data_IF_814371894222
#
_entry.id   IF_814371894222
#
_cell.length_a   1.000
_cell.length_b   1.000
_cell.length_c   1.000
_cell.angle_alpha   90.00
_cell.angle_beta   90.00
_cell.angle_gamma   90.00
#
_symmetry.space_group_name_H-M   'P 1'
#
loop_
_entity.id
_entity.type
_entity.pdbx_description
1 polymer ?
#
# COMPACT_ATOMS: atom_id res chain seq x y z
N UNK A 1 0.32 -6.58 -16.21
CA UNK A 1 -1.02 -6.37 -15.64
C UNK A 1 -1.05 -5.31 -15.45
N UNK A 2 -2.00 -4.08 -15.83
CA UNK A 2 -2.26 -2.78 -15.74
C UNK A 2 -3.05 -2.54 -14.89
N UNK A 3 -3.04 -1.55 -14.32
CA UNK A 3 -3.79 -1.17 -12.65
C UNK A 3 -5.30 -1.92 -13.15
N UNK A 4 -6.00 -1.98 -14.16
CA UNK A 4 -7.11 -2.06 -14.33
C UNK A 4 -7.37 -3.32 -14.50
N UNK A 5 -7.04 -4.34 -14.20
CA UNK A 5 -7.40 -5.68 -14.74
C UNK A 5 -7.71 -6.05 -12.87
N UNK A 6 -7.10 -5.40 -12.68
CA UNK A 6 -7.70 -5.54 -10.88
C UNK A 6 -9.47 -4.92 -10.81
N UNK A 7 -10.01 -4.09 -11.32
CA UNK A 7 -10.94 -3.25 -11.18
C UNK A 7 -12.17 -4.13 -12.24
N UNK A 8 -11.88 -4.69 -13.17
CA UNK A 8 -12.74 -5.55 -13.58
C UNK A 8 -12.58 -7.22 -12.61
N UNK A 9 -12.37 -7.39 -11.57
CA UNK A 9 -13.18 -8.60 -10.73
C UNK A 9 -13.02 -8.25 -9.51
N UNK A 10 -13.39 -6.90 -8.74
CA UNK A 10 -14.26 -6.95 -7.78
C UNK A 10 -15.85 -6.54 -8.46
N UNK A 11 -17.10 -7.89 -8.04
CA UNK A 11 -18.49 -7.37 -8.16
C UNK A 11 -18.68 -7.16 -7.07
N UNK A 12 -19.37 -5.98 -7.33
CA UNK A 12 -20.58 -4.80 -6.15
C UNK A 12 -21.38 -5.81 -5.38
N UNK A 13 -21.25 -5.49 -3.75
CA UNK A 13 -22.23 -6.02 -3.18
C UNK A 13 -22.91 -5.15 -3.13
N UNK A 14 -23.89 -5.24 -3.99
CA UNK A 14 -25.25 -4.42 -3.43
C UNK A 14 -26.15 -4.15 -2.43
N UNK A 15 -25.99 -3.04 -2.23
CA UNK A 15 -26.76 -2.37 -0.84
C UNK A 15 -27.93 -2.64 -1.00
N UNK A 16 -28.48 -2.93 0.41
CA UNK A 16 -30.43 -3.56 0.45
C UNK A 16 -30.78 -2.29 0.48
N UNK A 17 -31.70 -2.18 -0.54
CA UNK A 17 -32.90 -1.02 -0.95
C UNK A 17 -33.46 -1.12 0.85
N UNK A 18 -33.33 0.42 1.09
CA UNK A 18 -34.34 0.68 2.14
C UNK A 18 -35.64 1.69 2.42
N UNK A 19 -36.46 1.44 1.94
CA UNK A 19 -37.64 1.46 1.78
C UNK A 19 -38.03 3.02 2.25
N UNK A 20 -38.63 3.86 0.86
CA UNK A 20 -39.17 4.79 0.98
C UNK A 20 -40.23 5.08 2.47
N UNK A 21 -40.34 5.88 2.67
CA UNK A 21 -41.31 6.71 3.90
C UNK A 21 -41.11 7.12 4.72
N UNK A 22 -41.65 8.48 4.54
CA UNK A 22 -41.27 9.97 5.30
C UNK A 22 -40.85 10.75 5.21
N UNK A 23 -40.93 11.29 4.05
CA UNK A 23 -40.64 13.21 3.34
C UNK A 23 -41.78 13.48 4.36
N UNK A 24 -42.11 14.26 5.50
CA UNK A 24 -42.51 15.49 5.84
C UNK A 24 -41.89 16.34 6.79
N UNK A 25 -41.60 17.09 6.51
CA UNK A 25 -41.15 18.86 7.07
C UNK A 25 -40.21 18.29 8.61
N UNK A 26 -39.22 18.25 8.47
CA UNK A 26 -38.20 18.46 9.70
C UNK A 26 -37.45 19.86 8.72
N UNK A 27 -37.73 21.08 9.23
CA UNK A 27 -37.01 22.50 8.94
C UNK A 27 -35.48 21.72 8.85
N UNK A 28 -35.21 21.54 7.83
CA UNK A 28 -33.50 21.38 7.86
C UNK A 28 -32.52 22.26 8.10
N UNK A 29 -32.21 22.10 9.03
CA UNK A 29 -30.53 22.62 9.69
C UNK A 29 -29.53 22.71 8.93
N UNK A 30 -29.67 23.83 7.72
CA UNK A 30 -28.96 23.51 6.78
C UNK A 30 -27.41 22.73 7.09
N UNK A 31 -27.21 21.71 7.09
CA UNK A 31 -25.67 21.14 7.05
C UNK A 31 -25.11 21.40 6.06
N UNK A 32 -24.32 22.53 6.16
CA UNK A 32 -23.59 23.19 4.56
C UNK A 32 -22.43 22.94 4.86
N UNK A 33 -21.90 22.18 4.21
CA UNK A 33 -20.08 21.69 3.89
C UNK A 33 -19.35 22.16 2.87
N UNK A 34 -18.21 23.22 2.93
CA UNK A 34 -18.30 24.40 1.77
C UNK A 34 -16.02 23.35 1.82
N UNK A 35 -15.90 23.22 0.66
CA UNK A 35 -14.25 22.59 0.65
C UNK A 35 -13.67 23.81 -0.70
N UNK A 36 -12.87 24.93 0.29
CA UNK A 36 -12.56 25.96 -0.33
C UNK A 36 -11.41 25.51 -1.69
N UNK A 37 -11.81 25.80 -2.89
CA UNK A 37 -10.81 25.91 -3.85
C UNK A 37 -9.99 26.72 -4.27
N UNK A 38 -10.64 28.00 -3.84
CA UNK A 38 -9.41 29.61 -4.02
C UNK A 38 -10.10 30.45 -3.46
N UNK A 39 -9.07 31.43 -3.03
CA UNK A 39 -9.35 32.84 -1.78
C UNK A 39 -9.09 33.92 -2.90
N UNK A 40 -9.82 34.93 -2.82
CA UNK A 40 -9.43 36.01 -3.61
C UNK A 40 -9.80 37.66 -2.26
N UNK A 41 -9.01 37.95 -1.76
CA UNK A 41 -8.53 39.47 -1.26
C UNK A 41 -9.26 40.30 -1.64
N UNK A 42 -10.65 41.22 -0.91
CA UNK A 42 -11.21 42.14 -1.68
C UNK A 42 -10.76 43.57 -1.05
N UNK A 43 -9.80 44.16 -2.14
CA UNK A 43 -9.18 45.18 -1.05
C UNK A 43 -9.69 46.43 -0.71
N UNK A 44 -10.85 46.28 -1.50
CA UNK A 44 -11.53 47.78 -1.09
C UNK A 44 -12.53 47.74 -0.09
N UNK A 45 -12.93 46.58 0.02
CA UNK A 45 -13.92 46.01 1.49
C UNK A 45 -13.67 45.63 2.37
N UNK A 46 -12.43 45.27 2.65
CA UNK A 46 -11.15 44.25 3.45
C UNK A 46 -12.30 43.02 4.09
N UNK A 47 -12.71 42.21 2.62
CA UNK A 47 -13.70 41.37 2.62
C UNK A 47 -12.41 39.55 2.17
N UNK A 48 -13.06 38.97 2.18
CA UNK A 48 -11.94 37.77 1.08
C UNK A 48 -13.67 36.95 0.63
N UNK A 49 -13.34 36.82 -0.75
CA UNK A 49 -14.01 35.65 -1.72
C UNK A 49 -13.57 34.50 -1.55
N UNK A 50 -14.41 33.59 -0.91
CA UNK A 50 -14.29 32.22 -1.10
C UNK A 50 -14.43 31.43 -2.16
N UNK A 51 -14.16 31.48 -3.43
CA UNK A 51 -15.13 30.30 -4.42
C UNK A 51 -14.54 28.66 -3.24
N UNK A 52 -15.67 27.55 -3.62
CA UNK A 52 -15.76 26.46 -2.98
C UNK A 52 -17.00 25.77 -3.95
N UNK A 53 -16.77 24.34 -3.26
CA UNK A 53 -17.15 23.49 -3.66
C UNK A 53 -18.33 22.98 -2.61
N UNK A 54 -20.26 23.21 -2.29
CA UNK A 54 -20.42 23.47 -1.42
C UNK A 54 -21.44 22.06 -1.43
N UNK A 55 -21.56 21.09 -0.63
CA UNK A 55 -22.83 20.07 -0.18
C UNK A 55 -23.63 21.12 1.10
N UNK A 56 -24.86 20.44 1.02
CA UNK A 56 -26.08 20.97 1.79
C UNK A 56 -26.51 22.48 1.44
N UNK A 57 -27.04 22.75 2.37
CA UNK A 57 -27.67 24.19 1.94
C UNK A 57 -26.99 25.30 3.19
N UNK A 58 -26.83 26.63 2.09
CA UNK A 58 -26.29 27.64 2.86
C UNK A 58 -27.09 29.05 3.15
N UNK A 59 -27.28 29.70 3.15
CA UNK A 59 -28.02 31.08 3.73
C UNK A 59 -26.54 32.66 3.53
N UNK A 60 -27.10 33.45 3.36
CA UNK A 60 -26.61 34.67 3.63
C UNK A 60 -27.15 35.33 4.81
N UNK A 61 -25.81 35.52 6.04
CA UNK A 61 -26.53 35.27 7.45
C UNK A 61 -25.83 34.02 8.30
N UNK A 62 -25.97 32.98 7.57
CA UNK A 62 -24.87 32.20 8.35
C UNK A 62 -23.53 31.63 9.20
N UNK A 63 -23.45 31.23 10.07
CA UNK A 63 -22.09 31.17 10.53
C UNK A 63 -21.73 30.24 10.31
N UNK A 64 -20.53 30.09 9.96
CA UNK A 64 -19.31 28.87 9.29
C UNK A 64 -18.10 29.07 10.48
N UNK A 65 -17.99 27.58 10.56
CA UNK A 65 -16.79 27.23 11.37
C UNK A 65 -15.32 26.56 10.11
N UNK A 66 -14.53 27.03 10.21
CA UNK A 66 -13.66 26.30 9.64
C UNK A 66 -12.38 25.52 10.14
N UNK A 67 -11.59 24.81 9.15
CA UNK A 67 -10.67 23.70 9.63
C UNK A 67 -9.82 23.69 8.62
N UNK A 68 -8.19 23.04 8.74
CA UNK A 68 -7.53 22.62 7.50
C UNK A 68 -7.76 21.30 7.50
N UNK A 69 -8.37 20.15 7.75
CA UNK A 69 -8.03 18.75 7.64
C UNK A 69 -6.85 18.22 7.54
N UNK A 70 -5.57 18.75 6.71
CA UNK A 70 -4.76 18.53 6.71
C UNK A 70 -3.55 18.66 8.20
N UNK A 71 -3.98 19.50 8.98
CA UNK A 71 -3.57 20.05 9.88
C UNK A 71 -4.41 19.53 11.42
N UNK A 72 -5.69 19.14 11.51
CA UNK A 72 -6.92 18.93 12.13
C UNK A 72 -7.75 19.26 12.34
N UNK A 73 -9.37 18.49 12.80
CA UNK A 73 -10.70 18.72 12.37
C UNK A 73 -11.34 19.82 13.34
N UNK A 74 -10.55 20.04 14.01
CA UNK A 74 -11.10 21.38 15.13
C UNK A 74 -11.21 22.56 14.95
N UNK A 75 -12.02 23.33 14.60
CA UNK A 75 -12.38 24.85 13.86
C UNK A 75 -11.02 25.65 14.52
N UNK A 76 -10.95 26.48 13.82
CA UNK A 76 -9.36 27.63 13.30
C UNK A 76 -10.22 29.05 13.64
N UNK A 77 -11.66 28.84 13.53
CA UNK A 77 -12.33 29.97 13.85
C UNK A 77 -13.79 29.95 13.25
N UNK A 78 -14.36 30.92 13.19
CA UNK A 78 -16.31 31.21 12.54
C UNK A 78 -16.03 32.67 11.79
N UNK A 79 -16.71 32.81 10.39
CA UNK A 79 -16.95 34.01 9.78
C UNK A 79 -18.27 33.50 9.21
N UNK A 80 -18.76 34.80 8.90
CA UNK A 80 -20.40 34.98 9.00
C UNK A 80 -20.33 35.23 7.33
N UNK A 81 -21.25 34.40 6.10
CA UNK A 81 -21.75 34.54 5.15
C UNK A 81 -22.01 36.25 4.62
N UNK A 82 -21.44 37.12 4.28
CA UNK A 82 -22.06 38.02 4.04
C UNK A 82 -22.64 38.23 2.75
N UNK A 83 -22.24 37.65 1.73
CA UNK A 83 -22.94 37.32 0.30
C UNK A 83 -22.86 36.01 -0.19
N UNK A 84 -23.79 35.32 -1.07
CA UNK A 84 -23.70 34.26 -1.95
C UNK A 84 -23.61 34.27 -3.42
N UNK A 85 -22.94 34.00 -4.33
CA UNK A 85 -22.86 33.79 -5.45
C UNK A 85 -22.98 32.75 -6.31
N UNK A 86 -23.27 31.75 -7.02
CA UNK A 86 -23.00 31.08 -8.19
C UNK A 86 -23.19 31.20 -9.75
N UNK A 87 -22.38 30.82 -10.56
CA UNK A 87 -22.32 31.53 -12.03
C UNK A 87 -22.68 32.49 -12.39
N UNK A 88 -22.29 33.45 -11.88
CA UNK A 88 -22.07 34.99 -11.72
C UNK A 88 -23.47 35.66 -11.21
N UNK A 89 -24.57 35.00 -10.40
CA UNK A 89 -25.66 35.23 -10.32
C UNK A 89 -26.08 35.37 -8.36
N UNK A 90 -26.08 36.52 -7.89
CA UNK A 90 -26.08 36.99 -6.67
C UNK A 90 -27.48 35.55 -6.21
N UNK A 91 -27.24 35.41 -5.14
CA UNK A 91 -28.37 34.49 -4.26
C UNK A 91 -28.53 34.70 -2.58
N UNK A 92 -29.66 34.43 -2.33
CA UNK A 92 -29.99 34.75 -0.84
C UNK A 92 -29.38 33.50 -0.22
N UNK A 93 -29.70 32.15 -0.80
CA UNK A 93 -29.06 30.79 -0.67
C UNK A 93 -28.39 29.71 -1.70
N UNK A 94 -27.59 29.16 -1.45
CA UNK A 94 -27.02 28.24 -2.57
C UNK A 94 -27.60 26.61 -1.75
N UNK A 95 -27.74 25.74 -2.20
CA UNK A 95 -27.81 24.49 -2.28
C UNK A 95 -26.84 23.60 -3.25
N UNK A 96 -25.83 22.42 -3.00
CA UNK A 96 -25.36 21.60 -3.49
C UNK A 96 -24.55 22.16 -4.76
N UNK A 97 -24.17 23.28 -4.36
CA UNK A 97 -23.44 24.11 -5.78
C UNK A 97 -21.64 23.70 -6.24
N UNK A 98 -21.26 23.19 -7.18
CA UNK A 98 -20.04 22.82 -7.69
C UNK A 98 -19.33 24.01 -7.23
N UNK A 99 -19.65 25.32 -7.68
CA UNK A 99 -18.84 26.49 -7.68
C UNK A 99 -19.97 27.59 -7.19
N UNK A 100 -20.17 27.16 -5.55
CA UNK A 100 -20.35 28.81 -4.83
C UNK A 100 -18.73 29.76 -4.67
N UNK A 101 -19.35 31.14 -4.48
CA UNK A 101 -18.81 32.14 -4.38
C UNK A 101 -19.18 33.21 -2.76
N UNK A 102 -18.47 32.53 -1.73
CA UNK A 102 -19.03 33.30 -0.51
C UNK A 102 -18.40 34.41 -0.14
N UNK A 103 -18.85 35.60 -0.11
CA UNK A 103 -18.11 36.76 0.92
C UNK A 103 -18.06 36.40 1.83
N UNK A 104 -17.04 36.78 2.80
CA UNK A 104 -17.16 37.07 4.39
C UNK A 104 -16.27 38.54 4.35
N UNK A 105 -16.47 38.54 5.84
CA UNK A 105 -15.33 39.51 6.56
C UNK A 105 -14.03 39.13 6.58
N UNK A 106 -13.02 40.05 6.43
CA UNK A 106 -11.40 39.72 7.02
C UNK A 106 -11.24 39.65 8.30
N UNK A 107 -11.35 38.51 9.22
CA UNK A 107 -11.01 38.89 10.41
C UNK A 107 -9.35 37.91 10.57
N UNK A 108 -8.49 38.04 11.84
CA UNK A 108 -7.28 37.32 11.95
C UNK A 108 -7.39 36.15 11.53
N UNK A 109 -8.07 35.22 12.54
CA UNK A 109 -8.15 33.84 11.82
C UNK A 109 -8.36 33.20 10.65
N UNK A 110 -8.62 34.34 9.40
CA UNK A 110 -8.71 33.65 8.04
C UNK A 110 -7.28 33.76 7.58
N UNK A 111 -6.44 34.25 8.40
CA UNK A 111 -4.87 33.85 7.45
C UNK A 111 -4.42 32.83 7.59
N UNK A 112 -5.14 31.88 8.19
CA UNK A 112 -5.05 30.52 8.43
C UNK A 112 -5.82 29.61 7.52
N UNK A 113 -6.55 30.31 6.64
CA UNK A 113 -7.07 29.55 5.73
C UNK A 113 -6.69 29.46 4.06
N UNK A 114 -6.56 28.36 3.94
CA UNK A 114 -5.46 28.39 2.35
C UNK A 114 -6.88 27.11 1.57
N UNK A 115 -6.35 27.41 0.32
CA UNK A 115 -6.70 25.94 -0.15
C UNK A 115 -6.74 24.80 0.07
N UNK A 116 -8.16 23.68 0.11
CA UNK A 116 -8.30 22.38 0.82
C UNK A 116 -8.94 22.78 2.06
N UNK A 117 -9.00 24.16 2.86
CA UNK A 117 -9.42 23.89 3.66
C UNK A 117 -11.07 24.19 3.99
N UNK A 118 -11.56 23.65 4.47
CA UNK A 118 -13.38 23.22 4.46
C UNK A 118 -13.64 24.17 5.89
N UNK A 119 -14.68 24.76 5.21
CA UNK A 119 -15.76 25.54 6.00
C UNK A 119 -16.89 25.06 6.25
N UNK A 120 -17.67 25.08 7.86
CA UNK A 120 -18.75 23.96 8.02
C UNK A 120 -19.67 24.89 8.89
N UNK A 121 -20.94 24.11 9.07
CA UNK A 121 -21.97 24.23 9.90
C UNK A 121 -22.07 23.58 11.28
N UNK A 122 -22.36 24.14 12.27
CA UNK A 122 -22.40 22.93 13.74
C UNK A 122 -22.91 22.20 13.46
N UNK A 123 -22.57 21.19 13.66
CA UNK A 123 -23.11 19.83 14.10
C UNK A 123 -22.81 18.81 12.00
N UNK A 124 -21.74 19.44 11.59
CA UNK A 124 -21.02 18.52 10.42
C UNK A 124 -20.44 17.78 11.15
N UNK A 125 -20.69 16.42 10.36
CA UNK A 125 -19.54 15.07 11.26
C UNK A 125 -17.79 15.06 10.17
N UNK A 126 -17.15 14.79 10.84
CA UNK A 126 -15.93 14.51 10.31
C UNK A 126 -15.56 13.64 9.13
N UNK A 127 -16.44 12.71 9.01
CA UNK A 127 -16.55 12.18 7.74
C UNK A 127 -16.89 12.85 6.37
N UNK A 128 -17.89 13.80 6.86
CA UNK A 128 -18.69 14.96 6.21
C UNK A 128 -17.38 16.09 5.74
N UNK A 129 -16.55 16.22 6.18
CA UNK A 129 -15.88 17.35 6.65
C UNK A 129 -14.34 16.98 5.55
N UNK A 130 -14.59 15.71 6.21
CA UNK A 130 -13.11 14.77 4.83
C UNK A 130 -13.65 14.49 3.56
N UNK A 131 -14.81 14.78 3.13
CA UNK A 131 -15.38 14.37 1.77
C UNK A 131 -15.08 15.48 1.19
N UNK A 132 -15.45 16.34 1.58
CA UNK A 132 -15.57 17.87 1.25
C UNK A 132 -13.93 18.77 0.91
N UNK A 133 -13.58 18.21 1.39
CA UNK A 133 -11.90 18.48 1.77
C UNK A 133 -11.10 17.76 0.23
N UNK A 134 -11.68 16.78 0.48
CA UNK A 134 -10.67 15.52 -1.01
C UNK A 134 -12.47 15.43 -2.25
N UNK A 135 -12.93 16.08 -2.29
CA UNK A 135 -13.48 16.96 -3.24
C UNK A 135 -12.82 17.99 -3.60
N UNK A 136 -12.46 18.72 -2.87
CA UNK A 136 -11.63 20.57 -3.33
C UNK A 136 -10.35 20.40 -3.62
N UNK A 137 -9.95 19.37 -3.12
CA UNK A 137 -8.22 18.24 -3.72
C UNK A 137 -8.81 18.43 -5.03
N UNK A 138 -9.36 17.48 -5.49
CA UNK A 138 -9.48 16.73 -6.35
C UNK A 138 -10.06 17.90 -7.68
N UNK A 139 -10.81 18.67 -7.89
CA UNK A 139 -11.32 19.44 -8.22
C UNK A 139 -10.04 20.52 -8.45
N UNK A 140 -9.19 21.00 -7.93
CA UNK A 140 -8.37 21.77 -7.66
C UNK A 140 -7.07 21.07 -8.51
N UNK A 141 -6.88 19.33 -8.80
CA UNK A 141 -5.97 18.43 -9.22
C UNK A 141 -6.77 18.56 -10.79
N UNK A 142 -7.87 18.37 -11.14
CA UNK A 142 -8.64 18.73 -12.45
C UNK A 142 -8.31 19.58 -13.34
N UNK A 143 -8.79 21.17 -12.31
CA UNK A 143 -8.43 22.06 -12.23
C UNK A 143 -6.90 22.28 -13.09
N UNK A 144 -6.30 21.74 -12.78
CA UNK A 144 -4.14 22.15 -12.56
C UNK A 144 -4.28 21.30 -14.12
N UNK A 145 -4.93 19.89 -14.26
CA UNK A 145 -4.79 19.36 -15.64
C UNK A 145 -5.17 19.88 -16.72
N UNK A 146 -5.88 20.94 -16.57
CA UNK A 146 -6.79 21.60 -17.48
C UNK A 146 -6.44 22.70 -18.40
N UNK A 147 -4.99 23.14 -17.36
CA UNK A 147 -3.92 24.42 -17.35
C UNK A 147 -4.62 25.74 -16.46
N UNK A 148 -5.71 25.50 -15.54
CA UNK A 148 -6.55 26.13 -14.92
C UNK A 148 -6.09 26.94 -13.57
N UNK A 149 -4.90 25.87 -12.89
CA UNK A 149 -3.69 26.04 -12.26
C UNK A 149 -2.90 26.18 -12.20
N UNK A 150 -1.65 26.09 -11.51
CA UNK A 150 -0.19 26.55 -11.80
C UNK A 150 0.10 25.16 -10.86
N UNK A 151 1.38 24.66 -11.59
CA UNK A 151 2.14 23.86 -11.24
C UNK A 151 2.08 23.62 -9.91
N UNK A 152 2.71 25.12 -9.79
CA UNK A 152 3.44 25.37 -7.97
C UNK A 152 2.35 24.87 -6.81
N UNK A 153 0.51 24.98 -7.19
CA UNK A 153 0.07 24.74 -6.74
C UNK A 153 -0.38 22.92 -6.09
N UNK A 154 0.35 22.30 -7.13
CA UNK A 154 0.20 21.08 -7.58
C UNK A 154 1.74 20.94 -6.37
N UNK A 155 2.78 20.99 -6.61
CA UNK A 155 3.76 20.78 -5.91
C UNK A 155 3.47 21.06 -4.29
N UNK A 156 2.65 21.89 -3.82
CA UNK A 156 2.08 21.99 -2.51
C UNK A 156 1.41 20.86 -1.79
N UNK A 157 1.04 19.74 -2.81
CA UNK A 157 0.05 19.07 -2.17
C UNK A 157 0.65 18.01 -1.09
N UNK A 158 0.52 17.58 -0.23
CA UNK A 158 1.05 16.42 0.49
C UNK A 158 0.98 15.05 -0.27
N UNK A 159 1.74 14.03 0.63
CA UNK A 159 1.62 12.59 0.48
C UNK A 159 0.11 12.25 0.78
N UNK A 160 -0.68 12.46 2.21
CA UNK A 160 -1.61 12.37 2.27
C UNK A 160 -2.67 12.76 1.15
N UNK A 161 -2.99 14.33 0.28
CA UNK A 161 -3.76 15.11 -0.16
C UNK A 161 -3.39 13.96 -1.84
N UNK A 162 -2.65 13.66 -2.33
CA UNK A 162 -1.88 12.92 -3.60
C UNK A 162 -2.70 11.19 -3.43
N UNK A 163 -2.47 10.83 -2.14
CA UNK A 163 -3.47 9.67 -1.72
C UNK A 163 -4.67 9.67 -1.64
N UNK A 164 -5.47 10.68 -1.04
CA UNK A 164 -7.07 10.83 -1.22
C UNK A 164 -7.31 11.38 -2.16
N UNK A 165 -6.94 12.15 -3.22
CA UNK A 165 -7.28 12.34 -4.74
C UNK A 165 -7.19 11.58 -5.22
N UNK A 166 -6.21 10.17 -5.29
CA UNK A 166 -6.36 8.93 -6.44
C UNK A 166 -6.80 8.28 -5.51
N UNK A 167 -7.97 7.98 -4.63
CA UNK A 167 -8.68 7.58 -3.76
C UNK A 167 -10.09 7.56 -4.27
N UNK A 168 -10.83 9.16 -4.36
CA UNK A 168 -11.57 9.58 -4.76
C UNK A 168 -11.71 9.41 -6.20
N UNK A 169 -10.67 9.77 -7.02
CA UNK A 169 -10.56 9.27 -8.58
C UNK A 169 -10.85 7.83 -9.22
N UNK A 170 -10.82 6.63 -7.93
CA UNK A 170 -10.39 5.67 -8.36
C UNK A 170 -12.15 5.38 -7.95
N UNK A 171 -12.90 6.05 -7.50
CA UNK A 171 -13.94 5.32 -6.43
C UNK A 171 -15.10 6.70 -7.53
N UNK A 172 -14.63 7.35 -8.42
CA UNK A 172 -15.52 7.75 -9.72
C UNK A 172 -15.39 7.27 -10.99
N UNK A 173 -14.33 6.44 -11.17
CA UNK A 173 -14.03 5.51 -12.17
C UNK A 173 -14.94 4.16 -12.50
N UNK A 174 -15.46 3.88 -10.67
CA UNK A 174 -15.69 2.29 -10.33
C UNK A 174 -17.35 2.91 -10.78
N UNK A 175 -17.89 4.09 -10.24
CA UNK A 175 -18.95 4.76 -10.40
C UNK A 175 -19.60 4.54 -11.73
N UNK A 176 -19.04 4.65 -12.57
CA UNK A 176 -19.55 5.22 -14.08
C UNK A 176 -18.80 3.89 -14.90
N UNK A 177 -18.65 2.72 -14.36
CA UNK A 177 -17.68 1.72 -14.92
C UNK A 177 -18.74 1.10 -16.31
N UNK A 178 -19.87 1.14 -15.80
CA UNK A 178 -20.75 0.74 -16.91
C UNK A 178 -21.69 1.20 -18.09
N UNK A 179 -21.42 2.29 -17.67
CA UNK A 179 -21.90 3.85 -18.48
C UNK A 179 -20.82 4.30 -19.52
N UNK A 180 -19.33 4.00 -19.23
CA UNK A 180 -18.66 4.83 -19.86
C UNK A 180 -18.23 4.25 -20.92
N UNK A 181 -17.81 5.72 -21.87
CA UNK A 181 -17.27 5.48 -23.39
C UNK A 181 -15.30 4.79 -23.30
N UNK A 182 -15.72 4.00 -24.38
CA UNK A 182 -13.77 3.80 -24.84
C UNK A 182 -13.11 5.29 -24.67
N UNK A 183 -13.49 6.23 -24.99
CA UNK A 183 -12.51 7.53 -25.21
C UNK A 183 -12.26 7.75 -23.71
N UNK A 184 -13.43 7.83 -22.77
CA UNK A 184 -13.75 8.59 -21.22
C UNK A 184 -13.01 7.39 -20.24
N UNK A 185 -13.20 6.47 -21.14
CA UNK A 185 -12.05 5.05 -20.10
C UNK A 185 -10.41 5.17 -20.19
N UNK A 186 -10.46 5.31 -21.60
CA UNK A 186 -8.59 5.73 -22.02
C UNK A 186 -8.04 7.02 -21.37
N UNK A 187 -8.79 7.93 -21.06
CA UNK A 187 -8.57 9.28 -20.33
C UNK A 187 -8.46 9.22 -18.83
N UNK A 188 -9.38 8.65 -18.61
CA UNK A 188 -9.49 8.00 -17.31
C UNK A 188 -8.28 7.52 -16.47
N UNK A 189 -8.11 6.31 -17.72
CA UNK A 189 -6.64 5.47 -17.36
C UNK A 189 -5.36 6.23 -17.12
N UNK A 190 -5.41 7.14 -18.45
CA UNK A 190 -4.67 8.71 -18.74
C UNK A 190 -3.94 8.90 -17.02
N UNK A 191 -5.03 9.03 -16.53
CA UNK A 191 -5.30 10.10 -15.46
C UNK A 191 -4.77 9.42 -14.20
N UNK A 192 -5.14 8.73 -14.34
CA UNK A 192 -4.71 7.09 -12.97
C UNK A 192 -3.36 7.01 -13.09
N UNK A 193 -2.66 6.61 -14.13
CA UNK A 193 -1.51 6.18 -14.29
C UNK A 193 -0.42 7.91 -14.00
N UNK A 194 -1.08 9.01 -14.24
CA UNK A 194 -0.41 10.08 -13.66
C UNK A 194 -0.75 10.41 -11.88
N UNK A 195 -1.74 10.20 -11.53
CA UNK A 195 -1.91 10.38 -9.76
C UNK A 195 -1.28 9.20 -9.57
N UNK A 196 -1.24 8.10 -9.76
CA UNK A 196 -0.46 7.23 -9.23
C UNK A 196 1.82 7.50 -9.62
N UNK A 197 1.84 7.82 -10.50
CA UNK A 197 2.77 9.01 -10.39
C UNK A 197 3.53 9.71 -9.33
N UNK A 198 2.43 10.65 -9.32
CA UNK A 198 2.67 11.59 -7.96
C UNK A 198 2.82 11.15 -6.85
N UNK A 199 1.98 10.32 -6.54
CA UNK A 199 1.74 9.69 -5.25
C UNK A 199 3.19 8.71 -5.05
N UNK A 200 3.86 7.90 -6.09
CA UNK A 200 5.47 7.24 -5.95
C UNK A 200 6.23 8.74 -5.97
N UNK A 201 6.13 9.91 -6.57
CA UNK A 201 7.09 10.73 -6.47
C UNK A 201 7.18 11.48 -4.62
N UNK A 202 6.00 11.73 -4.63
CA UNK A 202 5.68 11.93 -2.94
C UNK A 202 6.22 11.39 -2.07
N UNK A 203 6.03 10.04 -2.42
CA UNK A 203 6.09 8.52 -1.19
C UNK A 203 7.59 8.17 -0.93
N UNK A 204 7.99 8.71 -2.40
CA UNK A 204 9.59 8.41 -2.58
C UNK A 204 10.58 9.76 -1.77
N UNK A 205 9.71 10.97 -1.66
CA UNK A 205 10.54 12.15 -0.96
C UNK A 205 9.96 12.48 0.37
N UNK A 206 9.06 11.83 1.15
CA UNK A 206 8.52 11.52 2.63
C UNK A 206 9.72 11.82 3.08
N UNK A 207 9.74 12.64 4.30
CA UNK A 207 10.38 11.79 5.21
C UNK A 207 10.52 11.09 6.03
N UNK A 208 8.92 10.08 6.31
CA UNK A 208 8.75 8.64 7.03
C UNK A 208 7.19 8.54 6.34
N UNK A 209 6.83 7.29 6.73
CA UNK A 209 5.52 7.18 6.45
C UNK A 209 5.62 5.49 7.86
N UNK A 210 4.33 4.92 7.65
CA UNK A 210 4.37 4.07 8.38
C UNK A 210 3.66 2.77 7.55
N UNK A 211 4.25 1.25 8.06
CA UNK A 211 4.19 0.06 7.74
C UNK A 211 3.21 -0.81 8.64
N UNK A 212 2.19 -1.49 8.62
CA UNK A 212 2.07 -2.44 9.12
C UNK A 212 3.05 -3.87 9.35
N UNK A 213 3.71 -4.28 10.32
CA UNK A 213 4.57 -5.68 10.19
C UNK A 213 3.35 -6.97 11.21
N UNK A 214 3.71 -8.00 10.53
CA UNK A 214 3.36 -9.32 11.61
C UNK A 214 4.07 -9.50 12.26
N UNK A 215 3.86 -9.22 13.61
CA UNK A 215 4.08 -9.72 14.94
C UNK A 215 5.11 -11.13 15.36
N UNK A 216 4.21 -12.07 14.11
CA UNK A 216 4.94 -13.46 14.17
C UNK A 216 6.04 -13.33 13.41
N UNK A 217 5.72 -13.32 12.16
CA UNK A 217 6.89 -12.97 11.25
C UNK A 217 8.07 -11.88 11.30
N UNK A 218 7.43 -10.55 11.79
CA UNK A 218 8.34 -9.65 11.92
C UNK A 218 8.64 -9.21 10.64
N UNK A 219 7.94 -9.56 9.48
CA UNK A 219 8.44 -8.94 8.47
C UNK A 219 7.00 -7.90 7.93
N UNK A 220 6.89 -7.02 6.80
CA UNK A 220 5.94 -6.61 6.35
C UNK A 220 4.37 -6.99 6.23
N UNK A 221 3.35 -6.86 6.59
CA UNK A 221 2.01 -8.04 6.79
C UNK A 221 1.74 -7.96 5.49
N UNK A 222 1.16 -8.70 4.48
CA UNK A 222 0.68 -9.09 3.81
C UNK A 222 -0.49 -9.54 3.62
N UNK A 223 -1.21 -8.85 3.11
CA UNK A 223 -2.89 -8.41 2.76
C UNK A 223 -3.20 -9.39 1.76
N UNK A 224 -4.20 -10.64 1.62
CA UNK A 224 -4.72 -10.94 0.43
C UNK A 224 -6.29 -11.07 0.58
N UNK A 225 -7.24 -10.88 -0.27
CA UNK A 225 -8.39 -11.74 0.23
C UNK A 225 -8.49 -12.98 -1.04
N UNK A 226 -8.90 -14.22 -0.38
CA UNK A 226 -9.42 -15.10 -1.31
C UNK A 226 -10.76 -15.20 -1.44
N UNK A 227 -11.27 -14.91 -2.83
CA UNK A 227 -12.69 -15.44 -3.19
C UNK A 227 -13.20 -16.45 -3.62
N UNK A 228 -14.43 -16.75 -3.56
CA UNK A 228 -14.69 -17.93 -3.88
C UNK A 228 -15.67 -17.44 -5.13
N UNK A 229 -15.41 -17.90 -6.48
CA UNK A 229 -15.99 -18.07 -7.81
C UNK A 229 -16.96 -19.06 -8.03
N UNK A 230 -17.13 -19.92 -7.55
CA UNK A 230 -18.02 -21.21 -8.04
C UNK A 230 -17.24 -22.25 -8.72
N UNK A 231 -17.93 -22.68 -9.85
CA UNK A 231 -17.34 -23.96 -10.80
C UNK A 231 -15.85 -23.28 -10.92
N UNK A 232 -15.68 -21.78 -11.40
CA UNK A 232 -14.26 -21.38 -11.43
C UNK A 232 -13.22 -21.43 -10.56
N UNK A 233 -13.47 -22.07 -9.24
CA UNK A 233 -12.60 -22.04 -8.16
C UNK A 233 -12.20 -20.89 -7.15
N UNK A 234 -11.21 -20.85 -6.57
CA UNK A 234 -11.01 -19.87 -5.81
C UNK A 234 -9.70 -18.49 -5.99
N UNK A 235 -10.06 -17.43 -6.09
CA UNK A 235 -9.03 -16.52 -6.63
C UNK A 235 -8.38 -15.83 -5.45
N UNK A 236 -6.80 -15.79 -5.37
CA UNK A 236 -5.90 -14.70 -4.38
C UNK A 236 -5.83 -13.82 -5.10
N UNK A 237 -6.33 -12.54 -4.36
CA UNK A 237 -5.86 -10.89 -4.45
C UNK A 237 -4.23 -11.34 -4.56
N UNK A 238 -3.64 -10.37 -5.33
CA UNK A 238 -2.34 -10.28 -5.31
C UNK A 238 -1.67 -9.62 -3.51
N UNK A 239 -0.83 -10.13 -3.00
CA UNK A 239 -0.66 -9.88 -2.06
C UNK A 239 0.03 -8.57 -2.06
N UNK A 240 -0.23 -7.78 -0.73
CA UNK A 240 0.25 -6.13 -0.93
C UNK A 240 0.41 -5.83 0.52
N UNK A 241 1.52 -5.05 0.86
CA UNK A 241 1.81 -4.74 1.92
C UNK A 241 1.01 -3.12 2.28
N UNK A 242 0.67 -2.74 3.57
CA UNK A 242 0.09 -1.89 3.81
C UNK A 242 0.79 -0.39 4.64
N UNK A 243 0.60 0.72 3.80
CA UNK A 243 1.59 2.03 4.03
C UNK A 243 0.27 2.72 4.22
N UNK A 244 0.55 3.87 5.75
CA UNK A 244 -0.05 4.74 6.21
C UNK A 244 0.48 5.69 6.28
N UNK A 245 -0.14 6.70 5.94
CA UNK A 245 0.54 8.32 5.49
C UNK A 245 0.44 8.85 7.00
N UNK A 246 1.49 9.53 7.85
CA UNK A 246 1.40 9.93 8.97
C UNK A 246 0.14 10.97 9.22
N UNK A 247 -0.67 11.57 8.77
CA UNK A 247 -1.44 12.25 8.91
C UNK A 247 -2.67 11.07 9.39
N UNK A 248 -2.96 10.46 8.50
CA UNK A 248 -4.03 8.87 8.24
C UNK A 248 -3.57 7.97 9.63
N UNK A 249 -2.64 8.21 9.89
CA UNK A 249 -2.13 6.86 10.84
C UNK A 249 -2.53 7.61 12.71
N UNK A 250 -1.80 8.93 12.40
CA UNK A 250 -2.26 9.66 13.53
C UNK A 250 -3.98 9.30 14.17
N UNK A 251 -4.41 10.41 13.03
CA UNK A 251 -6.03 9.64 13.25
C UNK A 251 -6.84 8.37 13.42
N UNK A 252 -5.91 7.07 12.98
CA UNK A 252 -6.88 5.91 13.04
C UNK A 252 -5.61 5.30 14.02
N UNK A 253 -5.19 5.79 15.07
CA UNK A 253 -3.73 5.27 15.97
C UNK A 253 -3.99 4.21 16.82
N UNK A 254 -5.41 4.36 17.59
CA UNK A 254 -5.79 3.41 18.24
C UNK A 254 -6.53 2.29 17.76
N UNK A 255 -7.16 2.58 16.59
CA UNK A 255 -8.05 1.81 15.89
C UNK A 255 -6.87 0.44 15.42
N UNK A 256 -5.86 0.99 14.56
CA UNK A 256 -4.93 0.22 13.86
C UNK A 256 -3.90 -0.89 14.78
N UNK A 257 -3.82 0.51 15.90
CA UNK A 257 -2.86 -0.53 16.93
C UNK A 257 -3.87 -1.50 17.75
N UNK A 258 -4.88 -1.51 18.16
CA UNK A 258 -5.23 -2.54 18.08
C UNK A 258 -5.38 -3.74 17.55
N UNK A 259 -4.99 -3.90 16.23
CA UNK A 259 -5.30 -4.86 15.31
C UNK A 259 -4.58 -6.09 15.70
N UNK A 260 -4.88 -7.49 16.14
CA UNK A 260 -3.81 -8.66 16.75
C UNK A 260 -3.23 -8.86 16.00
N UNK A 261 -2.06 -9.37 16.31
CA UNK A 261 -1.37 -10.23 15.46
C UNK A 261 -0.12 -9.10 14.60
N UNK A 262 -0.25 -7.39 15.15
CA UNK A 262 0.43 -6.79 14.02
C UNK A 262 0.85 -5.19 15.05
N UNK A 263 1.88 -4.98 14.49
CA UNK A 263 2.19 -3.75 15.11
C UNK A 263 3.14 -2.88 13.84
N UNK A 264 2.81 -1.37 14.45
CA UNK A 264 2.99 -0.08 13.32
C UNK A 264 4.02 -0.27 13.31
N UNK A 265 5.30 -0.19 12.31
CA UNK A 265 6.34 0.25 12.69
C UNK A 265 6.56 1.68 11.85
N UNK A 266 7.22 2.40 12.04
CA UNK A 266 8.01 3.97 11.44
C UNK A 266 9.20 3.83 10.38
N UNK A 267 9.06 4.02 9.10
CA UNK A 267 9.98 3.33 8.08
C UNK A 267 10.42 5.34 8.09
N UNK A 268 11.26 5.31 8.17
CA UNK A 268 12.25 6.90 7.65
C UNK A 268 12.74 7.05 6.65
N UNK A 269 13.09 7.89 6.04
CA UNK A 269 14.02 8.00 4.89
C UNK A 269 15.36 8.61 5.15
N UNK A 270 16.11 7.95 4.43
CA UNK A 270 17.59 8.45 4.73
C UNK A 270 17.82 10.12 4.03
N UNK A 271 18.94 10.75 4.46
CA UNK A 271 19.29 11.97 3.98
C UNK A 271 19.51 12.04 2.30
N UNK A 272 19.47 10.89 1.86
CA UNK A 272 19.89 10.66 0.29
C UNK A 272 18.52 10.22 -0.58
N UNK A 273 17.13 10.20 0.47
CA UNK A 273 15.79 9.58 0.02
C UNK A 273 16.48 8.33 -0.49
N UNK A 274 16.93 7.12 -0.16
CA UNK A 274 16.86 5.66 -0.32
C UNK A 274 15.86 5.10 0.89
N UNK A 275 15.56 5.03 2.06
CA UNK A 275 15.63 4.67 3.09
C UNK A 275 13.67 4.07 2.67
N UNK A 276 12.72 4.66 2.28
CA UNK A 276 11.48 4.18 1.62
C UNK A 276 11.99 3.34 0.50
N UNK A 277 12.70 3.76 -0.61
CA UNK A 277 12.72 2.82 -1.45
C UNK A 277 13.44 2.03 -1.06
N UNK A 278 14.22 1.53 -0.59
CA UNK A 278 15.05 0.39 -0.16
C UNK A 278 14.23 -0.94 0.96
N UNK A 279 12.98 -0.30 1.41
CA UNK A 279 12.48 -0.69 2.29
C UNK A 279 11.08 -1.44 1.15
N UNK A 280 10.85 -0.92 -0.16
CA UNK A 280 10.05 -0.92 -0.88
C UNK A 280 10.63 -2.38 -1.51
N UNK A 281 11.91 -2.02 -1.54
CA UNK A 281 12.55 -3.14 -3.03
C UNK A 281 12.78 -4.44 -2.06
N UNK A 282 12.89 -4.13 -0.74
CA UNK A 282 13.05 -5.18 0.43
C UNK A 282 11.65 -5.89 0.14
N UNK A 283 10.64 -5.32 0.25
CA UNK A 283 9.37 -5.96 0.60
C UNK A 283 8.95 -6.86 -0.96
N UNK A 284 9.16 -5.78 -1.50
CA UNK A 284 9.05 -6.48 -3.09
C UNK A 284 9.37 -8.05 -3.57
N UNK A 285 11.05 -7.76 -3.52
CA UNK A 285 11.79 -8.05 -4.23
C UNK A 285 12.45 -9.61 -3.85
N UNK A 286 12.24 -9.13 -1.99
CA UNK A 286 12.61 -10.09 -0.88
C UNK A 286 11.54 -11.18 -0.26
N UNK A 287 10.33 -9.96 0.32
CA UNK A 287 9.41 -10.50 0.61
C UNK A 287 7.97 -10.89 -0.42
N UNK A 288 8.42 -10.86 -1.42
CA UNK A 288 7.48 -11.31 -2.66
C UNK A 288 6.11 -10.33 -2.31
N UNK A 289 5.93 -9.09 -2.03
CA UNK A 289 4.57 -8.02 -2.35
C UNK A 289 4.43 -8.01 -3.35
N UNK A 290 3.20 -7.80 -3.92
CA UNK A 290 2.96 -7.11 -5.53
C UNK A 290 2.64 -5.73 -5.31
N UNK A 291 2.99 -5.40 -4.16
CA UNK A 291 2.28 -3.28 -4.47
C UNK A 291 2.11 -3.07 -3.13
N UNK A 292 1.63 -2.19 -2.90
CA UNK A 292 1.65 -1.23 -1.66
C UNK A 292 -0.29 -1.10 -1.41
N UNK A 293 -0.92 -0.85 -0.22
CA UNK A 293 -2.04 -0.64 -0.15
C UNK A 293 -2.28 0.61 0.14
N UNK A 294 -2.26 1.76 0.25
CA UNK A 294 -2.45 3.35 0.78
C UNK A 294 -3.71 3.34 1.90
N UNK A 295 -3.37 3.34 3.39
CA UNK A 295 -4.59 3.89 4.23
C UNK A 295 -5.74 2.60 4.66
N UNK A 296 -6.35 2.53 3.56
CA UNK A 296 -7.00 1.74 3.95
C UNK A 296 -7.14 0.68 2.59
N UNK A 297 -7.94 -0.37 2.02
CA UNK A 297 -7.90 -1.35 1.06
C UNK A 297 -8.09 -0.39 -0.31
N UNK A 298 -8.85 0.26 -0.53
CA UNK A 298 -9.43 1.39 -1.15
C UNK A 298 -8.16 1.76 -2.61
N UNK A 299 -6.87 2.42 -2.46
CA UNK A 299 -5.85 2.51 -2.56
C UNK A 299 -4.70 1.57 -2.97
N UNK A 300 -4.66 1.21 -4.60
CA UNK A 300 -3.67 -0.12 -4.50
C UNK A 300 -2.42 0.76 -5.62
N UNK A 301 -1.59 0.56 -5.33
CA UNK A 301 -0.53 0.59 -6.25
C UNK A 301 0.81 -0.48 -7.01
N UNK A 302 0.79 -1.25 -7.66
CA UNK A 302 1.39 -2.16 -7.99
C UNK A 302 3.00 -1.80 -7.75
N UNK A 303 3.68 -3.03 -7.45
CA UNK A 303 5.26 -2.65 -7.26
C UNK A 303 6.08 -2.21 -8.54
N UNK A 304 5.66 -2.80 -9.69
CA UNK A 304 6.59 -2.12 -10.39
C UNK A 304 6.42 -0.81 -11.20
N UNK A 305 5.09 -0.45 -10.62
CA UNK A 305 4.60 1.49 -10.55
C UNK A 305 5.72 1.81 -10.06
N UNK A 306 6.08 1.50 -8.25
CA UNK A 306 6.84 2.39 -7.11
C UNK A 306 8.17 2.50 -6.94
N UNK A 307 9.11 0.50 -7.69
CA UNK A 307 10.32 0.41 -7.56
C UNK A 307 10.54 -0.62 -8.69
N UNK A 308 11.74 0.07 -9.38
CA UNK A 308 11.81 -1.33 -10.68
C UNK A 308 12.55 -2.37 -9.97
N UNK A 309 12.16 -3.43 -11.02
CA UNK A 309 13.03 -4.82 -10.23
C UNK A 309 14.72 -4.15 -10.64
N UNK A 310 15.72 -4.92 -9.64
CA UNK A 310 16.70 -4.87 -10.08
C UNK A 310 17.45 -5.37 -11.21
N UNK A 311 18.14 -4.81 -11.97
CA UNK A 311 18.74 -5.76 -13.16
C UNK A 311 19.86 -5.69 -12.82
N UNK A 312 20.13 -7.17 -12.98
CA UNK A 312 21.20 -8.21 -12.86
C UNK A 312 21.79 -8.69 -14.10
N UNK A 313 21.20 -8.61 -15.49
CA UNK A 313 22.04 -8.84 -16.26
C UNK A 313 23.37 -8.83 -16.73
N UNK A 314 24.06 -7.66 -16.46
CA UNK A 314 25.26 -7.48 -16.80
C UNK A 314 26.76 -8.21 -15.67
N UNK A 315 25.72 -8.79 -14.54
CA UNK A 315 26.55 -9.74 -13.44
C UNK A 315 26.62 -10.80 -13.99
N UNK A 316 27.93 -11.21 -13.50
CA UNK A 316 28.09 -12.91 -13.80
C UNK A 316 27.00 -13.55 -12.83
N UNK A 317 26.69 -14.72 -13.27
CA UNK A 317 25.69 -15.83 -12.45
C UNK A 317 25.77 -16.05 -10.95
N UNK A 318 27.23 -15.99 -10.64
CA UNK A 318 27.76 -16.20 -9.29
C UNK A 318 27.18 -14.90 -8.36
N UNK A 319 27.46 -13.56 -9.33
CA UNK A 319 27.12 -12.55 -8.48
C UNK A 319 25.94 -11.61 -8.50
N UNK A 320 24.91 -12.61 -9.07
CA UNK A 320 23.46 -12.42 -9.11
C UNK A 320 23.19 -12.81 -7.61
N UNK A 321 22.26 -11.95 -6.64
CA UNK A 321 21.69 -12.22 -5.01
C UNK A 321 20.49 -12.83 -5.10
N UNK A 322 20.94 -14.13 -5.00
CA UNK A 322 19.74 -14.89 -4.02
C UNK A 322 18.62 -14.46 -3.95
N UNK A 323 17.33 -14.47 -4.28
CA UNK A 323 16.30 -14.13 -4.69
C UNK A 323 15.00 -14.78 -4.26
N UNK A 324 13.96 -15.46 -3.98
CA UNK A 324 12.84 -16.19 -3.85
C UNK A 324 11.53 -15.10 -3.52
N UNK A 325 10.93 -14.27 -4.25
CA UNK A 325 10.05 -13.84 -3.92
C UNK A 325 8.61 -14.35 -3.95
N UNK A 326 8.33 -14.99 -4.93
CA UNK A 326 7.49 -16.33 -4.84
C UNK A 326 7.25 -17.22 -4.02
N UNK A 327 8.42 -17.49 -3.23
CA UNK A 327 8.43 -18.58 -2.30
C UNK A 327 8.08 -17.67 -1.28
N UNK A 328 8.76 -17.18 -0.62
CA UNK A 328 8.88 -15.82 0.70
C UNK A 328 7.21 -15.83 0.84
N UNK A 329 6.80 -15.10 0.01
CA UNK A 329 5.28 -14.49 0.01
C UNK A 329 4.47 -15.52 0.33
N UNK A 330 4.35 -16.38 -0.35
CA UNK A 330 3.48 -17.79 0.56
C UNK A 330 4.08 -18.05 1.89
N UNK A 331 5.13 -18.23 2.34
CA UNK A 331 5.35 -18.40 3.86
C UNK A 331 4.92 -17.64 4.79
N UNK A 332 5.35 -16.05 4.48
CA UNK A 332 4.93 -15.22 5.18
C UNK A 332 3.09 -15.09 5.35
N UNK A 333 2.39 -14.96 4.38
CA UNK A 333 1.11 -15.38 4.05
C UNK A 333 0.53 -16.74 4.97
N UNK A 334 0.87 -17.88 5.32
CA UNK A 334 0.84 -18.80 5.99
C UNK A 334 1.37 -18.35 7.30
N UNK A 335 2.63 -17.91 7.90
CA UNK A 335 3.26 -17.62 8.83
C UNK A 335 2.18 -16.54 9.58
N UNK A 336 1.60 -15.54 9.08
CA UNK A 336 1.11 -15.01 9.20
C UNK A 336 -0.42 -14.81 10.01
N UNK A 337 -0.92 -16.19 9.44
CA UNK A 337 -2.18 -16.48 9.93
C UNK A 337 -2.22 -17.50 11.73
N UNK A 338 -3.45 -17.11 11.79
CA UNK A 338 -3.54 -18.21 13.59
C UNK A 338 -3.72 -19.52 12.98
N UNK A 339 -3.48 -20.39 13.59
CA UNK A 339 -3.56 -21.55 13.43
C UNK A 339 -5.77 -21.98 12.66
N UNK A 340 -6.02 -22.32 11.62
CA UNK A 340 -6.88 -22.64 11.22
C UNK A 340 -8.32 -23.50 11.80
N UNK A 341 -9.64 -22.72 12.46
CA UNK A 341 -9.74 -23.06 13.16
C UNK A 341 -11.60 -23.05 12.39
N UNK A 342 -11.48 -22.79 11.29
CA UNK A 342 -12.83 -22.91 10.45
C UNK A 342 -12.91 -23.47 9.04
N UNK A 343 -13.61 -24.03 8.39
CA UNK A 343 -13.19 -24.35 7.37
C UNK A 343 -12.79 -23.56 6.00
N UNK A 344 -12.98 -22.28 6.24
CA UNK A 344 -12.78 -21.18 5.43
C UNK A 344 -11.25 -20.79 5.50
N UNK A 345 -10.97 -20.93 6.80
CA UNK A 345 -9.48 -20.60 6.91
C UNK A 345 -8.56 -21.74 6.78
N UNK A 346 -9.33 -23.02 6.95
CA UNK A 346 -8.45 -24.48 6.04
C UNK A 346 -8.25 -23.92 5.00
N UNK A 347 -9.17 -23.90 4.38
CA UNK A 347 -9.57 -23.85 2.18
C UNK A 347 -7.86 -22.26 2.56
N UNK A 348 -8.35 -20.98 2.61
CA UNK A 348 -7.37 -20.53 2.59
C UNK A 348 -6.01 -20.97 3.00
N UNK A 349 -5.72 -21.53 3.98
CA UNK A 349 -3.94 -22.04 4.18
C UNK A 349 -3.48 -23.10 3.50
N UNK A 350 -4.75 -24.08 3.11
CA UNK A 350 -4.40 -24.98 1.68
C UNK A 350 -3.99 -24.16 0.83
N UNK A 351 -4.93 -23.09 0.14
CA UNK A 351 -4.16 -22.33 -1.12
C UNK A 351 -3.08 -21.99 -1.15
N UNK A 352 -2.50 -21.25 0.19
CA UNK A 352 -1.12 -21.35 -0.07
C UNK A 352 -0.25 -21.77 0.10
N UNK A 353 -0.62 -22.74 0.93
CA UNK A 353 -0.07 -24.15 0.70
C UNK A 353 0.69 -24.90 -0.53
N UNK A 354 -0.32 -24.52 -1.40
CA UNK A 354 -0.56 -25.36 -2.64
C UNK A 354 0.49 -24.33 -3.34
N UNK A 355 0.21 -23.15 -3.16
CA UNK A 355 1.03 -21.87 -4.39
C UNK A 355 2.73 -22.17 -3.91
N UNK A 356 3.18 -22.34 -2.56
CA UNK A 356 4.15 -23.06 -1.71
C UNK A 356 4.99 -24.08 -2.19
N UNK A 357 3.88 -24.72 -2.45
CA UNK A 357 4.32 -25.79 -3.06
C UNK A 357 4.90 -26.05 -4.55
N UNK A 358 4.29 -25.23 -5.07
CA UNK A 358 4.33 -25.29 -6.56
C UNK A 358 5.74 -24.16 -6.77
N UNK A 359 6.02 -22.90 -6.13
CA UNK A 359 7.42 -22.36 -5.78
C UNK A 359 8.58 -22.84 -5.47
N UNK A 360 8.57 -24.07 -4.14
CA UNK A 360 9.56 -24.77 -3.68
C UNK A 360 10.60 -25.07 -4.62
N UNK A 361 10.12 -25.98 -5.16
CA UNK A 361 10.98 -26.52 -6.83
C UNK A 361 11.61 -25.94 -7.81
N UNK A 362 11.39 -24.45 -7.60
CA UNK A 362 12.04 -23.74 -8.62
C UNK A 362 13.29 -22.63 -7.76
N UNK A 363 13.27 -22.53 -6.18
CA UNK A 363 13.74 -21.57 -5.60
C UNK A 363 15.22 -22.31 -5.42
N UNK A 364 15.76 -21.18 -5.60
CA UNK A 364 17.58 -21.28 -5.03
C UNK A 364 17.77 -20.76 -4.05
N UNK A 365 18.34 -21.55 -3.41
CA UNK A 365 18.59 -21.33 -1.55
C UNK A 365 20.62 -21.09 -1.14
N UNK A 366 20.62 -20.31 -0.25
CA UNK A 366 21.90 -20.31 0.27
C UNK A 366 22.09 -21.00 1.21
N UNK A 367 22.97 -21.87 1.44
CA UNK A 367 23.42 -22.79 2.24
C UNK A 367 24.76 -22.82 2.72
N UNK A 368 24.21 -22.14 4.22
CA UNK A 368 25.57 -21.57 5.10
C UNK A 368 27.17 -22.56 5.29
N UNK A 369 27.96 -21.83 5.01
CA UNK A 369 29.42 -22.82 4.54
C UNK A 369 30.35 -21.86 5.65
N UNK A 370 30.91 -22.58 6.63
CA UNK A 370 32.06 -22.05 7.69
C UNK A 370 33.03 -21.66 6.41
N UNK A 371 33.79 -20.60 6.51
CA UNK A 371 34.77 -19.68 5.82
C UNK A 371 36.18 -20.31 6.43
N UNK A 372 36.01 -20.64 7.45
CA UNK A 372 37.13 -20.24 8.75
C UNK A 372 38.22 -21.62 8.20
N UNK A 373 37.90 -22.65 7.37
CA UNK A 373 38.57 -23.91 7.07
C UNK A 373 38.97 -23.87 5.77
N UNK A 374 39.18 -23.08 4.70
CA UNK A 374 39.62 -23.43 3.54
C UNK A 374 39.42 -22.31 2.49
N UNK A 375 39.09 -21.47 2.35
CA UNK A 375 39.20 -20.23 1.45
C UNK A 375 40.74 -19.53 1.45
N UNK A 376 41.25 -19.49 0.11
CA UNK A 376 42.41 -18.63 0.29
C UNK A 376 42.56 -17.20 0.60
N UNK A 377 43.36 -16.83 1.28
CA UNK A 377 43.44 -15.18 1.33
C UNK A 377 43.61 -14.55 0.21
N UNK A 378 42.19 -13.58 0.12
CA UNK A 378 42.04 -13.06 -0.61
C UNK A 378 43.31 -11.57 -0.93
N UNK A 379 44.16 -12.69 -2.41
CA UNK A 379 44.67 -11.63 -2.98
C UNK A 379 44.55 -11.27 -4.39
N UNK A 380 43.47 -11.70 -4.97
CA UNK A 380 42.98 -11.25 -6.33
C UNK A 380 41.98 -10.41 -6.91
N UNK A 381 42.06 -9.37 -7.25
CA UNK A 381 41.27 -7.74 -8.00
C UNK A 381 39.70 -9.13 -8.64
N UNK A 382 39.78 -10.52 -8.71
CA UNK A 382 39.04 -11.00 -8.89
C UNK A 382 37.83 -11.98 -8.45
N UNK A 383 36.96 -11.72 -7.35
CA UNK A 383 36.17 -12.14 -6.93
C UNK A 383 35.74 -13.27 -7.19
N UNK A 384 36.20 -14.81 -7.51
CA UNK A 384 36.36 -15.64 -8.01
C UNK A 384 37.23 -16.22 -7.28
N UNK A 385 37.00 -17.67 -6.70
CA UNK A 385 37.78 -18.86 -5.89
C UNK A 385 37.78 -19.88 -6.78
N UNK A 386 38.76 -20.16 -7.20
CA UNK A 386 39.04 -21.42 -7.37
C UNK A 386 39.10 -22.80 -5.90
N UNK A 387 38.32 -23.35 -5.98
CA UNK A 387 38.21 -24.60 -4.65
C UNK A 387 39.01 -25.74 -5.15
N UNK A 388 40.25 -25.86 -4.26
CA UNK A 388 40.95 -27.43 -4.49
C UNK A 388 40.08 -28.53 -3.79
N UNK A 389 40.28 -29.52 -4.72
CA UNK A 389 39.39 -30.78 -5.18
C UNK A 389 39.58 -31.45 -3.75
N UNK A 390 39.89 -30.83 -2.71
CA UNK A 390 39.81 -31.75 -1.58
C UNK A 390 39.28 -31.09 -0.05
N UNK A 391 39.10 -29.99 -0.55
CA UNK A 391 38.71 -28.87 0.58
C UNK A 391 37.64 -29.10 1.32
N UNK A 392 37.62 -29.20 2.46
CA UNK A 392 36.45 -29.37 3.44
C UNK A 392 35.61 -28.45 4.13
N UNK A 393 34.62 -28.61 3.42
CA UNK A 393 33.65 -27.63 4.22
C UNK A 393 32.52 -27.94 5.54
N UNK A 394 32.53 -27.11 6.43
CA UNK A 394 31.79 -27.53 7.79
C UNK A 394 29.74 -27.13 7.27
N UNK A 395 29.19 -27.61 7.29
CA UNK A 395 27.71 -27.77 6.91
C UNK A 395 26.67 -27.69 8.33
N UNK A 396 26.13 -26.59 8.73
CA UNK A 396 25.39 -26.47 9.77
C UNK A 396 24.22 -27.24 9.62
N UNK A 397 24.41 -28.77 10.64
CA UNK A 397 23.84 -29.76 10.45
C UNK A 397 22.96 -29.99 11.93
N UNK A 398 21.37 -29.90 11.74
CA UNK A 398 20.57 -30.06 12.84
C UNK A 398 19.73 -31.25 13.12
N UNK A 399 19.86 -32.50 14.27
CA UNK A 399 19.53 -33.40 14.66
C UNK A 399 17.83 -32.96 14.81
N UNK A 400 16.89 -33.49 14.23
CA UNK A 400 15.40 -33.60 14.26
C UNK A 400 14.89 -34.31 15.61
N UNK A 401 13.63 -34.06 16.14
CA UNK A 401 13.21 -34.37 17.01
C UNK A 401 12.95 -36.44 16.88
N UNK A 402 12.61 -36.58 15.16
CA UNK A 402 12.42 -37.83 14.93
C UNK A 402 13.70 -38.48 14.69
N UNK A 403 14.93 -38.32 14.79
CA UNK A 403 16.33 -38.69 14.99
C UNK A 403 16.74 -38.32 13.23
N UNK A 404 16.27 -37.53 12.10
CA UNK A 404 16.48 -37.49 11.25
C UNK A 404 17.30 -35.86 11.01
N UNK A 405 18.14 -35.29 10.24
CA UNK A 405 19.32 -34.61 10.41
C UNK A 405 18.24 -33.59 9.17
N UNK A 406 18.58 -32.32 9.52
CA UNK A 406 17.87 -31.13 9.02
C UNK A 406 19.80 -30.21 8.71
N UNK A 407 19.36 -29.79 7.36
CA UNK A 407 20.26 -28.15 7.36
C UNK A 407 19.32 -26.80 7.15
N UNK A 408 20.23 -25.92 7.69
CA UNK A 408 19.27 -24.59 7.37
C UNK A 408 19.51 -24.12 5.83
N UNK A 409 18.83 -23.39 5.23
CA UNK A 409 18.58 -22.70 4.26
C UNK A 409 18.08 -22.03 4.35
N UNK A 410 18.47 -20.61 3.15
CA UNK A 410 18.23 -19.18 3.48
C UNK A 410 17.51 -18.57 1.78
N UNK A 411 16.65 -18.00 1.94
CA UNK A 411 16.13 -17.74 0.68
C UNK A 411 16.88 -16.46 0.05
N UNK A 412 17.74 -15.86 1.24
CA UNK A 412 18.35 -14.47 0.76
C UNK A 412 19.31 -14.31 1.74
N UNK A 413 20.23 -13.33 1.20
CA UNK A 413 21.64 -13.17 2.18
C UNK A 413 20.91 -12.17 3.53
N UNK A 414 19.80 -11.29 3.18
CA UNK A 414 19.60 -10.82 5.12
C UNK A 414 19.13 -11.65 5.89
N UNK A 415 18.19 -12.69 5.42
CA UNK A 415 17.93 -13.89 6.37
C UNK A 415 18.81 -14.83 6.70
N UNK A 416 20.39 -14.73 6.16
CA UNK A 416 21.16 -15.31 6.32
C UNK A 416 21.88 -14.69 7.35
N UNK A 417 22.36 -13.80 6.89
CA UNK A 417 22.95 -12.63 8.01
C UNK A 417 22.30 -12.19 9.22
N UNK A 418 20.98 -12.65 9.21
CA UNK A 418 20.60 -12.94 10.68
C UNK A 418 20.46 -14.02 11.73
N UNK A 419 21.33 -14.84 11.20
CA UNK A 419 21.52 -16.00 11.93
C UNK A 419 23.04 -16.70 11.69
N UNK A 420 23.59 -16.42 10.72
CA UNK A 420 25.25 -16.23 10.59
C UNK A 420 25.93 -14.78 10.12
N UNK A 421 26.88 -14.68 11.04
CA UNK A 421 27.81 -13.65 10.91
C UNK A 421 28.30 -13.98 9.41
N UNK A 422 29.64 -12.45 9.30
CA UNK A 422 30.47 -12.21 8.17
C UNK A 422 31.50 -13.33 7.88
N UNK A 423 31.68 -14.22 8.99
CA UNK A 423 32.73 -15.46 8.96
C UNK A 423 31.73 -16.92 7.67
N UNK A 424 30.72 -16.85 8.16
CA UNK A 424 29.94 -17.98 6.82
C UNK A 424 29.57 -17.26 5.70
N UNK A 425 29.64 -17.81 4.75
CA UNK A 425 29.76 -17.98 3.16
C UNK A 425 28.26 -18.55 3.26
N UNK A 426 27.92 -17.68 1.85
CA UNK A 426 26.89 -18.69 1.32
C UNK A 426 27.18 -19.70 -0.21
N UNK A 427 26.68 -21.09 0.16
CA UNK A 427 26.83 -21.60 -1.57
C UNK A 427 25.19 -21.68 -2.11
N UNK A 428 25.23 -21.46 -3.09
CA UNK A 428 24.17 -21.52 -4.21
C UNK A 428 23.75 -22.37 -4.31
N UNK A 429 22.70 -23.30 -3.91
CA UNK A 429 21.83 -24.66 -3.94
C UNK A 429 20.56 -24.72 -4.67
N UNK A 430 20.64 -24.86 -5.83
CA UNK A 430 18.83 -25.21 -6.68
C UNK A 430 18.45 -26.10 -5.70
N UNK A 431 17.30 -26.09 -5.12
CA UNK A 431 16.03 -27.13 -4.72
C UNK A 431 15.90 -28.37 -5.12
N UNK A 432 16.06 -28.47 -6.56
CA UNK A 432 16.35 -30.00 -7.23
C UNK A 432 17.68 -30.62 -6.95
N UNK A 433 18.83 -29.60 -6.63
CA UNK A 433 20.31 -30.21 -5.94
C UNK A 433 20.67 -30.57 -4.51
N UNK A 434 19.13 -30.72 -3.71
CA UNK A 434 18.86 -30.67 -2.10
C UNK A 434 19.91 -31.80 -1.99
N UNK A 435 20.55 -31.99 -0.82
CA UNK A 435 21.59 -32.73 0.07
C UNK A 435 20.85 -34.05 0.21
N UNK A 436 21.03 -35.28 -0.39
CA UNK A 436 20.20 -36.65 -0.15
C UNK A 436 20.82 -36.95 1.41
N UNK A 437 19.20 -37.05 2.24
CA UNK A 437 19.09 -37.57 3.39
C UNK A 437 19.26 -36.89 4.07
N UNK A 438 18.44 -35.73 3.90
CA UNK A 438 18.56 -34.24 4.77
C UNK A 438 17.19 -33.72 4.45
N UNK A 439 16.78 -32.98 5.61
CA UNK A 439 15.54 -32.80 5.90
C UNK A 439 15.95 -30.84 5.65
N UNK A 440 15.08 -29.67 5.29
CA UNK A 440 15.38 -28.51 5.21
C UNK A 440 14.53 -27.98 6.08
N UNK A 441 15.26 -26.69 6.73
CA UNK A 441 14.89 -25.69 7.66
C UNK A 441 14.99 -24.35 7.26
N UNK A 442 14.01 -23.81 6.31
CA UNK A 442 14.06 -22.70 5.18
C UNK A 442 13.89 -21.28 6.19
N UNK A 443 14.94 -20.33 6.58
CA UNK A 443 15.48 -19.39 7.11
C UNK A 443 15.01 -19.57 8.64
N UNK A 444 15.84 -20.42 9.47
CA UNK A 444 15.70 -20.08 11.05
C UNK A 444 15.96 -19.69 11.66
N UNK A 445 15.40 -18.18 11.38
CA UNK A 445 15.74 -17.12 11.92
C UNK A 445 14.66 -16.95 13.39
N UNK A 446 14.86 -16.07 14.50
CA UNK A 446 14.52 -15.65 15.33
C UNK A 446 12.50 -15.70 15.07
N UNK A 447 12.44 -15.26 13.94
CA UNK A 447 10.70 -15.69 13.78
C UNK A 447 10.27 -17.06 13.00
N UNK A 448 10.29 -18.09 14.18
CA UNK A 448 9.59 -19.33 13.16
C UNK A 448 9.01 -19.19 12.28
N UNK A 449 7.98 -18.81 12.34
CA UNK A 449 6.63 -18.19 11.57
C UNK A 449 7.13 -17.66 10.29
N UNK A 450 8.21 -17.00 9.81
CA UNK A 450 8.73 -16.34 8.67
C UNK A 450 9.60 -17.59 8.33
N UNK A 451 9.54 -18.63 8.53
CA UNK A 451 10.10 -20.14 8.24
C UNK A 451 9.84 -21.14 7.63
N UNK A 452 10.19 -21.95 7.44
CA UNK A 452 9.25 -23.25 6.97
C UNK A 452 10.13 -24.48 7.07
N UNK A 453 9.73 -25.58 7.81
CA UNK A 453 10.20 -27.02 7.96
C UNK A 453 9.75 -27.29 6.60
N UNK A 454 10.48 -28.33 5.36
CA UNK A 454 10.72 -29.04 4.20
C UNK A 454 11.03 -30.30 4.64
N UNK A 455 10.23 -31.77 4.86
CA UNK A 455 10.93 -33.10 4.73
C UNK A 455 11.54 -33.34 3.33
N UNK A 456 12.42 -34.46 3.22
CA UNK A 456 12.77 -35.04 1.99
C UNK A 456 11.63 -35.35 1.24
N UNK A 457 10.53 -35.69 1.81
CA UNK A 457 9.46 -37.18 1.06
C UNK A 457 8.38 -35.73 0.36
N UNK A 458 8.13 -34.76 1.73
CA UNK A 458 7.56 -33.54 1.25
C UNK A 458 8.07 -32.82 -0.06
N UNK A 459 9.19 -32.57 0.12
CA UNK A 459 9.89 -31.93 -0.73
C UNK A 459 9.68 -32.89 -2.48
N UNK A 460 9.68 -33.64 -2.09
CA UNK A 460 9.50 -34.53 -3.57
C UNK A 460 8.01 -34.95 -4.33
N UNK A 461 7.51 -34.97 -3.30
CA UNK A 461 5.36 -34.95 -3.16
C UNK A 461 5.47 -33.36 -4.30
N UNK A 462 6.02 -32.05 -3.53
CA UNK A 462 6.02 -31.18 -4.62
C UNK A 462 6.81 -30.89 -5.84
N UNK A 463 7.76 -31.63 -6.27
CA UNK A 463 8.59 -31.78 -7.18
C UNK A 463 7.54 -32.34 -8.21
N UNK A 464 7.13 -33.82 -7.95
CA UNK A 464 6.25 -34.25 -8.83
C UNK A 464 4.59 -33.19 -9.19
N UNK A 465 4.14 -32.67 -8.36
CA UNK A 465 2.94 -32.00 -8.19
C UNK A 465 3.50 -30.74 -9.66
N UNK A 466 4.71 -29.83 -9.31
CA UNK A 466 5.61 -29.60 -9.93
C UNK A 466 5.54 -29.82 -11.90
N UNK A 467 5.92 -30.84 -11.89
CA UNK A 467 6.17 -31.43 -13.03
C UNK A 467 4.62 -31.82 -13.72
N UNK A 468 3.88 -32.09 -13.36
CA UNK A 468 2.55 -32.65 -13.40
C UNK A 468 1.78 -31.49 -14.28
N UNK A 469 1.72 -30.36 -13.59
CA UNK A 469 1.86 -28.96 -14.29
C UNK A 469 2.34 -28.63 -15.20
N UNK A 470 3.39 -28.33 -15.13
CA UNK A 470 4.13 -28.14 -16.82
C UNK A 470 4.17 -29.37 -17.70
N UNK A 471 3.47 -30.18 -17.49
CA UNK A 471 3.04 -31.62 -18.63
C UNK A 471 1.74 -31.41 -19.10
N UNK A 472 0.89 -30.36 -18.42
CA UNK A 472 -0.24 -30.07 -18.82
C UNK A 472 -0.55 -28.60 -19.42
N UNK A 473 0.71 -27.86 -19.48
CA UNK A 473 1.09 -26.19 -20.46
C UNK A 473 1.80 -26.87 -21.58
#
# INVERSE_FOLDING_TARGET
MGIFDFLKKTEATKPTETTESNKEAEEAKGNACVGVLDLFPMKETNQLLIVGSLEGSIKVGNQLQFCNPDQGMESLGTVEVKKLSSQNKDADSLTDEVLAHLVVDRIPSLDKLKKGSVLFSSGVEEEQKLSSYSDALYRAFVAIQEGQLTNEDYLAATLDDSVEILRLFLWKCRQNQETESEESYQSNTRKLERLAEIVKDKLLEADAVYAVYSEKTGEPYLFSTTYDRGEEGYLCTDPMIMLLTPSWYRQFKETIDSRPNSVVKLIENTEDKKGIENFLGTAFYLNGAMGVIFNSKEVSISASALVQKPDFSDLPEIQVPVMNPDLVRWMLLMGQMDQPTTEEQELVYGLYYKFFSMAMPKAKFLLPLDATSGFPEDNSEENSFVLEKDANFNIPVREGKDGRNSVPVFTDWKRLRMVFDEKWNGMIEEAGGMIEGFDYVINPTEYYEAGAYVSLTAFKEMQELSDKQRGRA
#
